data_IF_937054917859
#
_entry.id   IF_937054917859
#
_cell.length_a   1.000
_cell.length_b   1.000
_cell.length_c   1.000
_cell.angle_alpha   90.00
_cell.angle_beta   90.00
_cell.angle_gamma   90.00
#
_symmetry.space_group_name_H-M   'P 1'
#
loop_
_entity.id
_entity.type
_entity.pdbx_description
1 polymer ?
#
# COMPACT_ATOMS: atom_id res chain seq x y z
N UNK A 1 -7.80 -1.40 -12.46
CA UNK A 1 -6.94 -1.56 -12.23
C UNK A 1 -6.69 -2.77 -10.88
N UNK A 2 -5.44 -3.24 -11.27
CA UNK A 2 -5.10 -4.60 -10.47
C UNK A 2 -4.72 -3.97 -9.15
N UNK A 3 -4.47 -4.85 -8.41
CA UNK A 3 -3.72 -4.73 -7.00
C UNK A 3 -2.37 -3.94 -6.74
N UNK A 4 -1.58 -4.37 -8.02
CA UNK A 4 -0.24 -3.95 -8.30
C UNK A 4 0.15 -2.38 -8.78
N UNK A 5 -1.12 -2.61 -10.02
CA UNK A 5 -1.47 -0.58 -10.37
C UNK A 5 -1.97 -0.21 -9.04
N UNK A 6 -2.85 -0.57 -8.06
CA UNK A 6 -3.05 0.34 -6.91
C UNK A 6 -1.79 0.30 -5.80
N UNK A 7 -0.97 -0.55 -5.48
CA UNK A 7 -0.18 -0.44 -4.99
C UNK A 7 0.98 0.56 -5.67
N UNK A 8 1.17 0.43 -7.01
CA UNK A 8 2.13 1.67 -7.66
C UNK A 8 1.65 2.90 -7.55
N UNK A 9 0.08 2.83 -7.61
CA UNK A 9 -0.27 4.53 -7.23
C UNK A 9 -0.15 5.06 -6.38
N UNK A 10 -0.27 4.43 -4.95
CA UNK A 10 0.24 4.47 -3.48
C UNK A 10 1.42 4.56 -3.10
N UNK A 11 2.62 3.93 -3.84
CA UNK A 11 4.34 4.20 -3.97
C UNK A 11 4.08 5.35 -4.76
N UNK A 12 3.70 5.86 -5.51
CA UNK A 12 3.66 7.25 -6.12
C UNK A 12 3.28 8.66 -5.62
N UNK A 13 1.83 8.19 -4.98
CA UNK A 13 1.17 9.78 -3.77
C UNK A 13 2.35 9.52 -2.63
N UNK A 14 3.25 8.53 -1.77
CA UNK A 14 3.80 8.52 -0.74
C UNK A 14 5.34 8.95 -1.31
N UNK A 15 5.43 9.44 -2.01
CA UNK A 15 7.17 9.28 -2.74
C UNK A 15 8.14 8.64 -2.68
N UNK A 16 7.60 7.27 -3.02
CA UNK A 16 8.34 6.14 -3.39
C UNK A 16 8.44 5.42 -2.44
N UNK A 17 9.35 3.99 -3.01
CA UNK A 17 8.94 2.95 -1.80
C UNK A 17 9.89 2.61 -1.04
N UNK A 18 10.94 3.60 -0.53
CA UNK A 18 11.49 3.80 0.59
C UNK A 18 10.58 5.17 1.16
N UNK A 19 10.09 5.83 0.77
CA UNK A 19 9.12 6.68 2.15
C UNK A 19 7.89 5.92 2.40
N UNK A 20 7.76 5.41 1.73
CA UNK A 20 6.18 4.01 1.60
C UNK A 20 6.54 3.42 2.92
N UNK A 21 7.75 2.20 2.72
CA UNK A 21 8.47 1.03 4.07
C UNK A 21 8.78 2.23 5.34
N UNK A 22 8.97 3.63 4.85
CA UNK A 22 8.99 4.17 6.42
C UNK A 22 7.86 4.96 6.89
N UNK A 23 6.92 5.23 6.49
CA UNK A 23 5.69 5.74 6.46
C UNK A 23 4.96 4.42 7.21
N UNK A 24 4.77 3.17 6.79
CA UNK A 24 4.65 1.85 6.99
C UNK A 24 5.12 1.48 8.57
N UNK A 25 6.22 1.71 8.84
CA UNK A 25 7.18 1.12 9.73
C UNK A 25 6.91 2.25 10.97
N UNK A 26 7.07 3.58 10.85
CA UNK A 26 6.34 4.15 11.66
C UNK A 26 4.81 4.34 12.07
N UNK A 27 4.00 3.66 11.47
CA UNK A 27 2.47 3.79 11.93
C UNK A 27 2.16 2.67 12.28
N UNK A 28 3.04 1.06 12.13
CA UNK A 28 3.29 0.01 13.11
C UNK A 28 3.89 -0.59 13.91
N UNK A 29 5.17 0.29 14.12
CA UNK A 29 6.17 -0.09 14.79
C UNK A 29 6.67 -1.05 14.17
N UNK A 30 6.67 -1.69 13.11
CA UNK A 30 6.94 -3.03 12.02
C UNK A 30 8.09 -2.06 11.47
N UNK A 31 9.71 -3.04 11.53
CA UNK A 31 10.37 -3.29 10.28
C UNK A 31 10.00 -3.26 9.05
N UNK A 32 9.23 -2.00 8.31
CA UNK A 32 9.64 -2.61 6.89
C UNK A 32 10.20 -1.84 6.24
N UNK A 33 10.93 -2.39 4.98
CA UNK A 33 11.90 -1.97 4.36
C UNK A 33 11.78 -2.20 3.08
N UNK A 34 12.12 -0.61 2.08
CA UNK A 34 11.87 -0.79 0.71
C UNK A 34 11.72 -2.01 -0.34
N UNK A 35 12.58 -2.88 0.06
CA UNK A 35 13.05 -4.88 -0.51
C UNK A 35 10.95 -5.12 0.11
N UNK A 36 10.71 -4.44 0.76
CA UNK A 36 9.40 -5.55 1.10
C UNK A 36 8.24 -5.10 0.23
N UNK A 37 8.23 -3.49 -0.37
CA UNK A 37 7.28 -2.93 -0.80
C UNK A 37 7.78 -3.86 -2.45
N UNK A 38 9.14 -3.75 -2.98
CA UNK A 38 9.70 -3.66 -4.37
C UNK A 38 8.68 -5.30 -4.03
N UNK A 39 9.24 -6.99 -3.00
CA UNK A 39 8.42 -7.83 -3.63
C UNK A 39 6.70 -7.60 -3.61
N UNK A 40 6.14 -6.74 -2.73
CA UNK A 40 4.38 -6.52 -3.03
C UNK A 40 4.69 -6.55 -4.77
N UNK A 41 5.11 -5.25 -5.02
CA UNK A 41 4.98 -5.01 -6.83
C UNK A 41 5.48 -6.33 -7.53
N UNK A 42 6.65 -6.25 -7.52
CA UNK A 42 7.43 -7.44 -8.25
C UNK A 42 7.14 -9.02 -8.30
N UNK A 43 6.63 -9.60 -7.12
CA UNK A 43 6.39 -10.62 -6.81
C UNK A 43 5.62 -11.23 -6.32
N UNK A 44 4.69 -10.62 -5.48
CA UNK A 44 3.90 -11.30 -4.44
C UNK A 44 2.08 -10.94 -5.31
N UNK A 45 2.10 -9.88 -6.55
CA UNK A 45 0.97 -9.23 -6.95
C UNK A 45 0.47 -8.69 -6.43
N UNK A 46 0.60 -7.32 -5.10
CA UNK A 46 -0.10 -7.08 -4.44
C UNK A 46 0.46 -6.82 -2.59
N UNK A 47 -0.17 -6.61 -2.01
CA UNK A 47 0.30 -6.79 -0.55
C UNK A 47 -0.70 -7.07 0.82
N UNK A 48 -0.08 -7.75 1.63
CA UNK A 48 -0.82 -8.43 2.56
C UNK A 48 -2.22 -7.65 3.31
N UNK A 49 -2.95 -8.60 3.09
CA UNK A 49 -4.29 -7.78 3.58
C UNK A 49 -4.28 -6.85 4.65
N UNK A 50 -3.80 -7.58 5.91
CA UNK A 50 -3.88 -5.97 6.71
C UNK A 50 -2.92 -4.86 6.44
N UNK A 51 -2.20 -4.78 5.61
CA UNK A 51 -1.82 -3.54 5.32
C UNK A 51 -3.17 -2.64 5.00
N UNK A 52 -3.73 -3.21 4.08
CA UNK A 52 -4.60 -2.17 3.08
C UNK A 52 -5.63 -0.90 3.50
N UNK A 53 -5.99 -1.11 4.87
CA UNK A 53 -6.57 0.12 5.40
C UNK A 53 -5.66 1.30 5.86
N UNK A 54 -4.48 0.87 6.55
CA UNK A 54 -3.06 1.75 6.60
C UNK A 54 -2.56 2.12 5.28
N UNK A 55 -2.52 1.77 4.31
CA UNK A 55 -2.34 2.23 3.14
C UNK A 55 -3.47 2.88 2.19
N UNK A 56 -4.89 2.98 2.18
CA UNK A 56 -5.75 3.87 2.27
C UNK A 56 -6.23 4.96 2.79
N UNK A 57 -6.02 4.99 4.68
CA UNK A 57 -5.44 6.35 5.67
C UNK A 57 -4.51 7.62 5.10
N UNK A 58 -3.47 6.53 4.38
CA UNK A 58 -2.27 6.50 4.45
C UNK A 58 -2.24 7.83 3.35
N UNK A 59 -3.05 7.29 2.01
CA UNK A 59 -3.03 8.41 0.67
C UNK A 59 -4.09 9.24 1.22
N UNK A 60 -5.19 9.04 1.98
CA UNK A 60 -6.03 10.35 2.39
C UNK A 60 -5.03 11.54 3.16
N UNK A 61 -4.08 11.22 3.88
CA UNK A 61 -3.14 12.30 4.79
C UNK A 61 -2.36 12.92 3.72
N UNK A 62 -2.25 12.09 2.60
CA UNK A 62 -1.57 13.24 1.24
C UNK A 62 -2.35 13.52 0.15
N UNK A 63 -3.76 13.47 0.76
CA UNK A 63 -4.97 14.22 0.08
C UNK A 63 -5.45 13.48 -1.21
N UNK A 64 -5.02 11.97 -1.67
CA UNK A 64 -5.72 11.51 -2.21
C UNK A 64 -6.05 9.76 -1.99
N UNK A 65 -7.28 9.14 -2.94
CA UNK A 65 -7.41 7.93 -2.72
C UNK A 65 -7.03 7.06 -3.27
N UNK A 66 -6.93 6.12 -2.49
CA UNK A 66 -6.55 4.51 -3.08
C UNK A 66 -7.87 3.90 -2.00
N UNK A 67 -8.61 2.88 -2.66
CA UNK A 67 -9.78 2.58 -1.80
C UNK A 67 -8.77 1.12 -1.04
N UNK A 68 -9.51 0.28 -0.14
CA UNK A 68 -8.78 -0.84 0.39
C UNK A 68 -9.38 -1.99 -0.74
N UNK A 69 -10.34 -1.55 -1.33
CA UNK A 69 -11.07 -2.61 -2.55
C UNK A 69 -10.41 -2.90 -3.67
N UNK A 70 -9.47 -2.17 -3.85
CA UNK A 70 -8.53 -1.84 -5.11
C UNK A 70 -7.39 -2.08 -4.76
N UNK A 71 -6.67 -2.24 -3.31
CA UNK A 71 -5.24 -3.10 -2.81
C UNK A 71 -6.03 -4.37 -2.89
N UNK A 72 -6.64 -4.94 -2.19
CA UNK A 72 -7.26 -6.51 -1.91
C UNK A 72 -8.46 -6.95 -1.74
N UNK A 73 -8.73 -6.72 -3.17
CA UNK A 73 -10.67 -6.84 -3.89
C UNK A 73 -10.93 -8.29 -3.02
N UNK A 74 -10.08 -9.26 -2.69
CA UNK A 74 -10.65 -10.33 -2.09
C UNK A 74 -10.77 -10.50 -0.31
N UNK A 75 -10.63 -9.86 -0.05
CA UNK A 75 -11.08 -9.13 1.50
C UNK A 75 -11.43 -8.25 1.29
N UNK A 76 -11.60 -7.12 0.87
CA UNK A 76 -12.39 -5.93 0.57
C UNK A 76 -13.13 -5.72 0.05
N UNK A 77 -14.16 -6.24 -0.61
CA UNK A 77 -15.26 -5.87 -1.70
C UNK A 77 -15.62 -4.49 -1.82
N UNK A 78 -16.18 -4.48 -2.87
CA UNK A 78 -16.40 -3.19 -3.48
C UNK A 78 -18.20 -3.20 -2.60
N UNK A 79 -18.06 -1.97 -2.01
CA UNK A 79 -19.81 -1.30 -1.37
C UNK A 79 -20.52 -0.55 -2.30
#
# INVERSE_FOLDING_TARGET
MTPEEALLKVVQIVGGQTALASAVSQKTGRSIRQQHVWNWLNRDGGIPAAYAPLLESLCQEYGEEVPCSLLCPDFYPAQ
#
